data_IF_292317700106
#
_entry.id   IF_292317700106
#
_cell.length_a   1.000
_cell.length_b   1.000
_cell.length_c   1.000
_cell.angle_alpha   90.00
_cell.angle_beta   90.00
_cell.angle_gamma   90.00
#
_symmetry.space_group_name_H-M   'P 1'
#
loop_
_entity.id
_entity.type
_entity.pdbx_description
1 polymer ?
#
# COMPACT_ATOMS: atom_id res chain seq x y z
N UNK A 1 -18.52 -3.15 11.17
CA UNK A 1 -17.77 -4.23 10.42
C UNK A 1 -15.92 -4.03 10.46
N UNK A 2 -14.90 -5.00 10.48
CA UNK A 2 -13.58 -4.53 10.21
C UNK A 2 -13.50 -5.77 9.31
N UNK A 3 -13.96 -6.16 8.24
CA UNK A 3 -13.66 -7.04 7.46
C UNK A 3 -12.96 -7.60 6.46
N UNK A 4 -11.95 -6.68 6.27
CA UNK A 4 -10.60 -6.64 5.47
C UNK A 4 -10.72 -6.81 4.18
N UNK A 5 -12.28 -6.12 3.67
CA UNK A 5 -11.58 -5.68 2.05
C UNK A 5 -11.25 -5.46 1.55
N UNK A 6 -10.78 -4.15 1.90
CA UNK A 6 -9.68 -3.20 1.88
C UNK A 6 -8.00 -4.01 1.76
N UNK A 7 -7.71 -4.42 2.52
CA UNK A 7 -6.96 -5.25 2.72
C UNK A 7 -6.23 -6.19 1.71
N UNK A 8 -7.61 -7.22 1.50
CA UNK A 8 -7.98 -8.43 0.40
C UNK A 8 -7.44 -7.71 -0.72
N UNK A 9 -8.37 -6.63 -0.96
CA UNK A 9 -8.30 -6.11 -2.14
C UNK A 9 -6.96 -5.40 -2.68
N UNK A 10 -6.41 -4.46 -1.96
CA UNK A 10 -4.66 -4.35 -1.84
C UNK A 10 -3.88 -5.10 -2.20
N UNK A 11 -4.03 -6.38 -1.31
CA UNK A 11 -2.69 -7.72 -1.79
C UNK A 11 -3.53 -8.54 -3.42
N UNK A 12 -4.53 -8.74 -3.47
CA UNK A 12 -5.21 -9.38 -4.60
C UNK A 12 -4.41 -7.77 -6.29
N UNK A 13 -4.26 -6.70 -5.86
CA UNK A 13 -3.97 -5.83 -6.37
C UNK A 13 -2.54 -6.04 -6.74
N UNK A 14 -1.54 -5.75 -5.43
CA UNK A 14 -0.09 -6.05 -5.09
C UNK A 14 0.03 -7.25 -5.91
N UNK A 15 -0.21 -8.67 -5.67
CA UNK A 15 0.00 -9.76 -6.34
C UNK A 15 0.03 -10.25 -7.68
N UNK A 16 -1.57 -9.17 -8.08
CA UNK A 16 -1.71 -9.23 -9.74
C UNK A 16 -0.14 -8.22 -10.39
N UNK A 17 0.10 -7.40 -9.76
CA UNK A 17 1.18 -6.07 -10.57
C UNK A 17 2.50 -7.14 -10.46
N UNK A 18 2.68 -7.71 -9.66
CA UNK A 18 4.15 -8.44 -9.67
C UNK A 18 4.03 -9.51 -10.68
N UNK A 19 2.93 -10.03 -11.05
CA UNK A 19 3.05 -10.72 -12.24
C UNK A 19 3.12 -10.20 -13.83
N UNK A 20 3.41 -9.11 -13.64
CA UNK A 20 3.26 -8.43 -14.91
C UNK A 20 4.97 -8.39 -14.96
N UNK A 21 6.00 -8.73 -15.78
CA UNK A 21 7.30 -8.80 -16.12
C UNK A 21 7.97 -7.68 -16.21
N UNK A 22 7.74 -6.55 -16.14
CA UNK A 22 8.31 -5.27 -16.26
C UNK A 22 7.91 -4.44 -15.16
N UNK A 23 6.89 -4.24 -13.82
CA UNK A 23 6.41 -4.24 -12.44
C UNK A 23 7.88 -4.67 -11.46
N UNK A 24 8.65 -3.63 -11.46
CA UNK A 24 9.64 -3.43 -10.10
C UNK A 24 9.08 -3.21 -8.87
N UNK A 25 8.39 -2.49 -8.81
CA UNK A 25 7.95 -1.52 -7.35
C UNK A 25 6.27 -1.21 -7.45
N UNK A 26 5.49 -0.84 -6.48
CA UNK A 26 4.55 -0.15 -6.55
C UNK A 26 4.18 0.64 -5.24
N UNK A 27 4.22 1.59 -5.84
CA UNK A 27 4.00 2.98 -4.86
C UNK A 27 2.51 3.67 -4.61
N UNK A 28 2.40 3.78 -3.12
CA UNK A 28 1.29 4.26 -2.62
C UNK A 28 1.49 5.61 -1.91
N UNK A 29 0.67 6.66 -1.50
CA UNK A 29 0.60 8.05 -1.07
C UNK A 29 -0.42 7.52 0.04
N UNK A 30 -0.23 8.37 1.33
CA UNK A 30 -1.27 8.85 2.06
C UNK A 30 -1.15 9.90 2.76
N UNK A 31 -2.37 10.86 3.34
CA UNK A 31 -2.38 11.66 3.92
C UNK A 31 -1.48 11.08 5.38
N UNK A 32 -0.59 12.20 6.32
CA UNK A 32 -0.31 12.28 7.71
C UNK A 32 -1.19 11.65 8.92
N UNK A 33 -2.38 12.27 8.48
CA UNK A 33 -3.16 11.38 9.31
C UNK A 33 -4.46 10.16 8.73
N UNK A 34 -3.85 10.23 7.97
CA UNK A 34 -4.45 8.86 6.92
C UNK A 34 -4.35 7.25 7.63
N UNK A 35 -4.25 7.08 8.97
CA UNK A 35 -4.40 6.15 10.45
C UNK A 35 -4.56 4.39 9.79
N UNK A 36 -5.79 4.49 8.99
CA UNK A 36 -6.32 3.47 8.79
C UNK A 36 -6.01 3.18 7.21
N UNK A 37 -5.74 4.04 6.15
CA UNK A 37 -5.40 3.66 5.23
C UNK A 37 -3.67 3.20 4.79
N UNK A 38 -2.61 3.46 6.02
CA UNK A 38 -1.58 3.40 6.85
C UNK A 38 -1.36 2.00 7.08
N UNK A 39 -2.27 1.92 7.77
CA UNK A 39 -2.33 0.39 8.41
C UNK A 39 -2.55 -0.80 7.27
N UNK A 40 -3.25 -0.18 6.31
CA UNK A 40 -3.88 -1.04 5.25
C UNK A 40 -2.35 -1.47 4.27
N UNK A 41 -1.77 -0.13 4.49
CA UNK A 41 -0.34 -0.56 3.30
C UNK A 41 0.81 -1.15 4.10
N UNK A 42 0.83 -1.40 5.58
CA UNK A 42 1.71 -1.77 6.24
C UNK A 42 1.49 -3.50 6.23
N UNK A 43 0.16 -3.70 6.44
CA UNK A 43 -0.93 -5.19 6.62
C UNK A 43 0.16 -5.81 5.17
N UNK A 44 -0.15 -4.93 4.08
CA UNK A 44 -0.28 -5.51 2.73
C UNK A 44 1.63 -5.47 2.02
N UNK A 45 2.50 -5.24 3.13
CA UNK A 45 3.98 -5.19 3.13
C UNK A 45 4.62 -3.85 2.80
N UNK A 46 3.99 -3.04 2.39
CA UNK A 46 4.39 -1.79 2.02
C UNK A 46 5.76 -1.40 2.98
N UNK A 47 6.71 -0.30 2.38
CA UNK A 47 7.63 0.48 3.48
C UNK A 47 7.81 2.06 3.56
N UNK A 48 7.01 2.73 4.09
CA UNK A 48 7.86 4.21 4.34
C UNK A 48 9.54 4.01 3.85
N UNK A 49 9.05 5.53 2.20
CA UNK A 49 10.28 5.68 1.91
C UNK A 49 10.48 7.04 1.51
N UNK A 50 9.33 8.15 1.77
CA UNK A 50 10.08 9.22 1.96
C UNK A 50 8.88 10.09 3.02
N UNK A 51 8.81 10.84 3.86
CA UNK A 51 7.56 11.81 4.34
C UNK A 51 7.58 13.86 4.25
N UNK A 52 6.75 13.73 3.51
CA UNK A 52 6.75 15.49 3.85
C UNK A 52 4.99 15.55 4.02
N UNK A 53 4.97 16.20 3.07
CA UNK A 53 3.18 16.53 3.41
C UNK A 53 1.97 15.37 3.59
N UNK A 54 2.49 14.61 2.61
CA UNK A 54 2.09 13.22 2.40
C UNK A 54 3.16 11.70 3.37
N UNK A 55 2.87 11.02 3.22
CA UNK A 55 3.31 9.82 3.65
C UNK A 55 3.47 8.91 2.12
N UNK A 56 5.00 8.52 1.65
CA UNK A 56 4.96 7.55 0.46
C UNK A 56 5.33 6.24 1.00
N UNK A 57 5.55 5.63 0.17
CA UNK A 57 5.43 4.17 0.32
C UNK A 57 5.35 3.10 -0.56
N UNK A 58 6.12 2.24 -0.75
CA UNK A 58 7.30 1.39 -1.88
C UNK A 58 7.12 0.03 -1.27
N UNK A 59 6.07 -0.83 -2.58
CA UNK A 59 6.25 -2.57 -2.04
C UNK A 59 6.95 -2.93 -3.07
#
# INVERSE_FOLDING_TARGET
>A
EHNGYMTETVQAFCNWAFKQDDVKHIIAETDIDGASSQRILIRCGFKEYARNDTIWWRL
#
